data_IF_964908960522
#
_entry.id   IF_964908960522
#
_cell.length_a   1.000
_cell.length_b   1.000
_cell.length_c   1.000
_cell.angle_alpha   90.00
_cell.angle_beta   90.00
_cell.angle_gamma   90.00
#
_symmetry.space_group_name_H-M   'P 1'
#
loop_
_entity.id
_entity.type
_entity.pdbx_description
1 polymer ?
#
# COMPACT_ATOMS: atom_id res chain seq x y z
N UNK A 1 -11.88 -1.31 -0.28
CA UNK A 1 -10.99 -1.20 -1.08
C UNK A 1 -10.17 0.07 -0.28
N UNK A 2 -8.58 -0.61 0.03
CA UNK A 2 -7.61 0.48 0.63
C UNK A 2 -7.08 1.22 0.02
N UNK A 3 -6.85 1.48 -1.55
CA UNK A 3 -5.94 2.45 -2.32
C UNK A 3 -7.68 2.71 -3.34
N UNK A 4 -6.96 3.68 -4.15
CA UNK A 4 -8.01 4.39 -4.89
C UNK A 4 -7.14 4.81 -6.92
N UNK A 5 -7.85 4.86 -7.97
CA UNK A 5 -7.52 5.77 -8.51
C UNK A 5 -6.41 6.95 -8.38
N UNK A 6 -5.06 6.93 -8.79
CA UNK A 6 -4.23 8.01 -8.76
C UNK A 6 -3.03 8.01 -7.34
N UNK A 7 -3.88 6.72 -6.46
CA UNK A 7 -3.26 6.67 -4.93
C UNK A 7 -1.49 6.66 -4.89
N UNK A 8 -0.91 7.39 -4.52
CA UNK A 8 0.60 6.80 -3.86
C UNK A 8 0.09 6.05 -3.20
N UNK A 9 0.58 4.84 -3.22
CA UNK A 9 0.55 3.33 -2.09
C UNK A 9 2.17 2.75 -2.00
N UNK A 10 2.20 2.09 -0.74
CA UNK A 10 3.75 1.25 -0.27
C UNK A 10 2.84 -0.08 -0.37
N UNK A 11 4.22 -1.01 -0.27
CA UNK A 11 3.74 -2.30 -0.89
C UNK A 11 4.05 -2.42 0.35
N UNK A 12 3.23 -3.23 1.42
CA UNK A 12 3.38 -4.41 2.17
C UNK A 12 3.74 -5.42 2.84
N UNK A 13 3.48 -6.11 1.44
CA UNK A 13 3.58 -7.54 1.37
C UNK A 13 4.50 -7.85 0.41
N UNK A 14 5.61 -8.66 0.68
CA UNK A 14 6.54 -9.03 -0.44
C UNK A 14 7.16 -11.11 -1.09
N UNK A 15 7.09 -10.95 -1.83
CA UNK A 15 7.11 -12.69 -1.80
C UNK A 15 8.83 -12.69 -1.32
N UNK A 16 9.67 -11.89 -1.14
CA UNK A 16 11.03 -12.21 -0.40
C UNK A 16 10.98 -11.85 0.88
N UNK A 17 9.84 -11.59 2.11
CA UNK A 17 10.62 -10.94 2.90
C UNK A 17 9.94 -10.15 3.55
N UNK A 18 10.58 -9.88 4.67
CA UNK A 18 10.37 -8.70 5.16
C UNK A 18 9.51 -7.30 3.93
N UNK A 19 8.51 -6.54 4.29
CA UNK A 19 8.24 -5.62 3.42
C UNK A 19 9.48 -4.62 2.94
N UNK A 20 9.17 -4.83 1.41
CA UNK A 20 10.43 -4.08 0.78
C UNK A 20 10.10 -2.64 0.75
N UNK A 21 9.16 -2.28 1.18
CA UNK A 21 9.08 -0.25 1.21
C UNK A 21 8.50 0.16 -0.17
N UNK A 22 7.98 -0.70 -1.33
CA UNK A 22 7.96 0.07 -2.54
C UNK A 22 6.83 1.08 -2.68
N UNK A 23 7.70 2.01 -3.04
CA UNK A 23 6.33 3.05 -3.33
C UNK A 23 5.76 3.13 -4.51
N UNK A 24 4.65 3.16 -5.16
CA UNK A 24 3.95 3.40 -6.44
C UNK A 24 2.63 3.90 -6.53
N UNK A 25 2.53 4.62 -7.59
CA UNK A 25 1.15 4.55 -8.06
C UNK A 25 0.18 3.40 -8.34
N UNK A 26 -1.32 3.58 -8.13
CA UNK A 26 -2.21 2.94 -8.37
C UNK A 26 -2.70 3.65 -9.46
N UNK A 27 -2.42 3.15 -10.79
CA UNK A 27 -3.24 3.57 -12.29
C UNK A 27 -4.76 3.35 -12.40
N UNK A 28 -5.06 2.54 -12.54
CA UNK A 28 -6.26 1.83 -12.60
C UNK A 28 -6.64 0.39 -11.84
N UNK A 29 -8.12 -0.04 -11.42
CA UNK A 29 -8.40 -1.48 -10.88
C UNK A 29 -8.28 -2.25 -12.31
N UNK A 30 -7.48 -3.35 -11.98
CA UNK A 30 -7.57 -4.70 -13.02
C UNK A 30 -8.96 -5.05 -13.38
N UNK A 31 -9.02 -6.00 -14.02
CA UNK A 31 -9.92 -7.20 -14.22
C UNK A 31 -9.87 -8.22 -13.94
N UNK A 32 -8.87 -8.65 -13.28
CA UNK A 32 -8.39 -9.63 -12.89
C UNK A 32 -9.20 -9.32 -11.53
N UNK A 33 -9.80 -10.89 -10.94
CA UNK A 33 -10.27 -10.69 -9.29
C UNK A 33 -9.65 -11.01 -8.28
N UNK A 34 -8.35 -11.45 -8.47
CA UNK A 34 -7.41 -12.13 -7.79
C UNK A 34 -6.13 -12.43 -8.41
N UNK A 35 -5.23 -12.56 -7.80
CA UNK A 35 -3.54 -13.31 -8.00
C UNK A 35 -3.84 -14.68 -7.51
N UNK A 36 -2.93 -15.48 -8.10
CA UNK A 36 -2.12 -16.81 -7.93
C UNK A 36 -1.10 -16.25 -6.94
N UNK A 37 -1.09 -17.03 -5.72
CA UNK A 37 0.21 -17.28 -4.84
C UNK A 37 1.78 -17.92 -4.92
N UNK A 38 2.47 -17.78 -4.74
CA UNK A 38 3.90 -18.71 -4.68
C UNK A 38 3.51 -20.21 -4.56
N UNK A 39 2.55 -20.35 -3.61
CA UNK A 39 1.91 -21.70 -3.24
C UNK A 39 1.17 -22.40 -3.99
N UNK A 40 0.56 -21.70 -4.79
CA UNK A 40 -0.21 -22.21 -5.87
C UNK A 40 -2.10 -21.72 -5.16
N UNK A 41 -1.90 -21.13 -4.39
CA UNK A 41 -3.34 -20.73 -3.65
C UNK A 41 -3.48 -19.39 -4.94
N UNK A 42 -5.06 -19.47 -4.60
CA UNK A 42 -5.19 -18.31 -5.13
C UNK A 42 -6.05 -17.40 -4.32
N UNK A 43 -5.53 -16.05 -4.00
CA UNK A 43 -6.34 -14.99 -3.55
C UNK A 43 -7.03 -14.13 -4.35
N UNK A 44 -8.99 -13.97 -3.89
CA UNK A 44 -9.84 -13.18 -4.34
C UNK A 44 -9.71 -11.99 -3.91
N UNK A 45 -9.67 -10.87 -4.87
CA UNK A 45 -9.82 -9.51 -4.24
C UNK A 45 -9.86 -8.48 -5.40
N UNK A 46 -10.01 -7.47 -5.54
CA UNK A 46 -9.57 -6.06 -6.06
C UNK A 46 -8.05 -6.01 -6.06
N UNK A 47 -7.20 -6.01 -7.64
CA UNK A 47 -5.72 -5.93 -7.70
C UNK A 47 -6.15 -4.26 -8.72
N UNK A 48 -4.97 -4.25 -8.71
CA UNK A 48 -4.88 -2.80 -9.27
C UNK A 48 -3.40 -2.73 -9.99
N UNK A 49 -3.56 -2.09 -10.73
CA UNK A 49 -2.50 -2.14 -12.16
C UNK A 49 -1.71 -0.65 -11.62
N UNK A 50 -0.08 -0.71 -11.61
CA UNK A 50 0.52 0.11 -10.90
C UNK A 50 1.51 0.72 -11.71
N UNK A 51 2.44 1.78 -11.61
CA UNK A 51 3.39 2.18 -12.81
C UNK A 51 4.54 1.52 -12.74
N UNK A 52 4.99 0.71 -11.46
CA UNK A 52 6.14 0.28 -11.15
C UNK A 52 5.76 -0.86 -11.11
N UNK A 53 6.92 -2.01 -11.63
CA UNK A 53 7.24 -3.64 -11.50
C UNK A 53 7.53 -3.83 -10.14
N UNK A 54 7.36 -5.00 -9.57
CA UNK A 54 8.33 -5.31 -8.10
C UNK A 54 7.85 -6.42 -8.49
N UNK A 55 8.73 -7.49 -7.20
CA UNK A 55 8.59 -8.77 -7.46
C UNK A 55 7.35 -9.16 -6.11
N UNK A 56 5.67 -9.89 -6.98
CA UNK A 56 4.78 -9.87 -6.11
C UNK A 56 4.82 -11.29 -5.85
N UNK A 57 3.93 -11.65 -4.51
CA UNK A 57 3.65 -12.71 -3.94
C UNK A 57 3.59 -14.05 -4.60
N UNK A 58 3.20 -14.13 -6.23
CA UNK A 58 3.66 -14.77 -6.99
C UNK A 58 4.66 -15.49 -7.51
N UNK A 59 5.89 -14.78 -7.08
CA UNK A 59 7.09 -15.14 -7.35
C UNK A 59 7.63 -14.59 -8.67
N UNK A 60 6.31 -13.89 -9.04
CA UNK A 60 7.13 -13.19 -10.70
C UNK A 60 6.97 -11.66 -10.34
N UNK A 61 7.70 -10.83 -11.19
CA UNK A 61 7.54 -9.61 -11.49
C UNK A 61 6.82 -9.02 -11.94
N UNK A 62 5.98 -8.36 -11.55
CA UNK A 62 4.51 -7.51 -12.25
C UNK A 62 4.18 -6.34 -11.91
N UNK A 63 3.74 -5.69 -12.57
CA UNK A 63 2.64 -4.57 -12.37
C UNK A 63 1.40 -4.51 -11.35
N UNK A 64 1.09 -5.89 -11.17
CA UNK A 64 -0.31 -5.97 -10.68
C UNK A 64 0.06 -6.32 -8.91
N UNK A 65 -0.84 -5.53 -7.99
CA UNK A 65 -0.71 -5.89 -6.39
C UNK A 65 -2.52 -6.24 -5.94
N UNK A 66 -2.19 -6.94 -5.16
CA UNK A 66 -3.65 -6.62 -4.32
C UNK A 66 -4.14 -5.76 -3.71
N UNK A 67 -5.54 -5.62 -3.12
CA UNK A 67 -5.57 -4.24 -2.68
C UNK A 67 -5.37 -4.38 -1.03
N UNK A 68 -4.97 -5.52 -0.89
CA UNK A 68 -4.94 -5.51 0.55
C UNK A 68 -3.55 -6.23 1.16
N UNK A 69 -2.45 -5.75 0.24
CA UNK A 69 -1.41 -5.37 0.19
C UNK A 69 -0.59 -3.99 -0.07
N UNK A 70 -1.33 -3.00 -0.29
CA UNK A 70 -0.91 -2.04 -0.82
C UNK A 70 -1.64 -0.99 0.72
N UNK A 71 -1.19 -0.21 1.04
CA UNK A 71 -1.60 1.11 1.99
C UNK A 71 -1.70 2.46 0.76
N UNK A 72 -2.30 2.90 1.12
CA UNK A 72 -2.07 4.55 0.66
C UNK A 72 -1.30 5.63 1.40
N UNK A 73 -0.48 6.14 0.93
CA UNK A 73 0.30 7.16 1.41
C UNK A 73 -0.56 8.74 1.59
N UNK A 74 -1.38 9.09 2.24
CA UNK A 74 -2.29 10.48 1.94
C UNK A 74 -1.84 11.30 2.89
N UNK A 75 -1.66 12.60 2.30
CA UNK A 75 -1.21 13.74 3.49
C UNK A 75 -2.48 14.53 3.93
N UNK A 76 -3.04 13.89 4.13
CA UNK A 76 -4.14 13.84 5.69
C UNK A 76 -3.60 13.15 6.79
N UNK A 77 -4.34 14.03 7.91
CA UNK A 77 -4.04 13.73 9.30
C UNK A 77 -4.43 12.36 9.61
N UNK A 78 -3.69 11.64 9.53
CA UNK A 78 -4.68 10.30 9.49
C UNK A 78 -5.31 9.85 11.06
N UNK A 79 -6.24 9.03 11.31
CA UNK A 79 -5.93 8.07 12.91
C UNK A 79 -4.74 7.41 12.84
N UNK A 80 -3.37 8.38 13.18
CA UNK A 80 -2.34 7.58 13.37
C UNK A 80 -2.14 7.58 14.96
N UNK A 81 -2.75 6.34 15.07
CA UNK A 81 -2.54 5.56 16.58
C UNK A 81 -1.38 5.90 17.64
N UNK A 82 -0.46 6.15 16.50
CA UNK A 82 1.19 6.57 17.18
C UNK A 82 0.88 8.21 17.43
N UNK A 83 0.20 8.97 17.03
CA UNK A 83 0.44 10.17 17.18
C UNK A 83 -0.69 10.49 18.43
N UNK A 84 -1.87 9.38 18.81
CA UNK A 84 -3.19 9.69 19.44
C UNK A 84 -1.74 9.21 20.64
N UNK A 85 -0.83 8.14 20.81
CA UNK A 85 0.22 7.75 21.90
C UNK A 85 1.27 9.27 22.46
N UNK A 86 1.48 9.78 21.20
CA UNK A 86 2.40 10.27 21.72
C UNK A 86 1.86 12.09 22.05
N UNK A 87 0.75 12.47 21.87
CA UNK A 87 -0.45 13.53 22.20
C UNK A 87 0.67 14.64 20.85
N UNK A 88 -0.71 14.66 20.18
CA UNK A 88 -0.54 16.54 19.60
C UNK A 88 0.26 17.45 20.38
N UNK A 89 1.39 17.92 19.61
CA UNK A 89 1.50 19.09 20.10
C UNK A 89 1.06 20.23 19.88
N UNK A 90 0.95 20.91 21.10
CA UNK A 90 -0.10 22.05 21.41
C UNK A 90 0.28 23.31 20.71
N UNK A 91 -1.10 23.99 20.06
CA UNK A 91 -0.67 25.01 18.98
C UNK A 91 -0.02 26.20 19.48
N UNK A 92 -0.07 26.20 20.53
CA UNK A 92 1.53 26.95 21.66
C UNK A 92 2.75 27.26 21.45
N UNK A 93 2.95 25.76 20.88
CA UNK A 93 4.11 25.33 20.50
C UNK A 93 5.21 26.25 19.28
N UNK A 94 4.18 26.29 18.46
CA UNK A 94 4.29 26.95 16.77
C UNK A 94 5.00 28.28 17.01
N UNK A 95 3.92 29.00 17.74
CA UNK A 95 4.19 30.76 17.47
C UNK A 95 5.51 31.22 18.39
N UNK A 96 6.26 30.37 18.63
CA UNK A 96 7.30 30.83 19.72
C UNK A 96 8.65 31.00 19.42
N UNK A 97 8.56 30.44 18.03
CA UNK A 97 10.12 30.65 17.20
C UNK A 97 10.63 31.87 16.44
#
# INVERSE_FOLDING_TARGET
>A
MNCKNNDLAIVVRSALGPSTGLILHCLRLSPASGLRNLDGSFAYGPVWETDSYGLALCGNTHNLWMDADLRPLRDEPGADETLLWAGLPQESEVLAG
#
